data_IF_278483969559
#
_entry.id   IF_278483969559
#
_cell.length_a   1.000
_cell.length_b   1.000
_cell.length_c   1.000
_cell.angle_alpha   90.00
_cell.angle_beta   90.00
_cell.angle_gamma   90.00
#
_symmetry.space_group_name_H-M   'P 1'
#
loop_
_entity.id
_entity.type
_entity.pdbx_description
1 polymer ?
#
# COMPACT_ATOMS: atom_id res chain seq x y z
N UNK A 1 -17.05 7.04 16.97
CA UNK A 1 -17.25 5.21 16.05
C UNK A 1 -16.53 4.57 16.97
N UNK A 2 -17.77 4.20 17.92
CA UNK A 2 -17.15 2.98 18.98
C UNK A 2 -16.93 1.58 17.71
N UNK A 3 -15.75 0.78 17.89
CA UNK A 3 -15.53 0.25 17.30
C UNK A 3 -15.52 -1.05 17.89
N UNK A 4 -16.26 -2.23 18.56
CA UNK A 4 -16.56 -3.84 19.17
C UNK A 4 -15.10 -4.36 18.52
N UNK A 5 -13.66 -4.05 19.50
CA UNK A 5 -12.86 -4.72 18.21
C UNK A 5 -11.96 -5.32 20.15
N UNK A 6 -12.00 -6.81 20.34
CA UNK A 6 -11.30 -6.81 21.39
C UNK A 6 -9.50 -6.94 20.74
N UNK A 7 -8.69 -6.02 20.65
CA UNK A 7 -7.19 -5.61 20.79
C UNK A 7 -6.72 -4.66 22.07
N UNK A 8 -5.67 -4.45 22.46
CA UNK A 8 -5.07 -3.90 23.55
C UNK A 8 -4.19 -2.78 22.57
N UNK A 9 -3.96 -2.19 23.08
CA UNK A 9 -2.94 -1.07 22.48
C UNK A 9 -1.33 -1.70 22.32
N UNK A 10 -0.83 -2.81 22.78
CA UNK A 10 0.81 -2.57 22.82
C UNK A 10 0.89 -3.76 21.65
N UNK A 11 -0.39 -4.53 21.41
CA UNK A 11 -0.46 -5.51 20.32
C UNK A 11 -0.99 -4.44 19.03
N UNK A 12 -1.85 -3.69 18.92
CA UNK A 12 -1.98 -2.37 17.86
C UNK A 12 -1.07 -1.92 17.65
N UNK A 13 0.38 -1.63 18.71
CA UNK A 13 1.18 -0.89 18.08
C UNK A 13 2.02 -1.87 17.92
N UNK A 14 2.40 -3.14 18.16
CA UNK A 14 3.34 -4.29 16.97
C UNK A 14 2.63 -4.39 16.07
N UNK A 15 1.62 -4.47 15.60
CA UNK A 15 1.23 -5.12 14.15
C UNK A 15 1.38 -3.53 13.38
N UNK A 16 0.92 -2.26 14.16
CA UNK A 16 1.39 -1.27 13.43
C UNK A 16 3.45 -1.07 13.01
N UNK A 17 3.84 -1.40 13.59
CA UNK A 17 5.23 -1.89 13.90
C UNK A 17 5.75 -2.95 12.48
N UNK A 18 5.29 -3.79 12.85
CA UNK A 18 5.11 -5.38 12.02
C UNK A 18 4.94 -5.05 10.26
N UNK A 19 3.72 -4.01 10.51
CA UNK A 19 3.31 -3.36 8.60
C UNK A 19 4.19 -2.45 8.55
N UNK A 20 5.00 -2.16 9.45
CA UNK A 20 6.33 -1.12 8.64
C UNK A 20 5.27 0.03 8.63
N UNK A 21 4.22 0.92 8.97
CA UNK A 21 3.47 1.91 9.06
C UNK A 21 2.96 1.93 7.98
N UNK A 22 3.09 0.42 6.50
CA UNK A 22 2.11 0.95 5.71
C UNK A 22 0.60 1.28 6.03
N UNK A 23 0.33 0.71 6.84
CA UNK A 23 -1.50 1.05 7.61
C UNK A 23 -1.08 1.58 9.15
N UNK A 24 -2.65 2.75 9.37
CA UNK A 24 -2.33 2.84 10.81
C UNK A 24 -3.00 2.06 11.77
N UNK A 25 -2.98 2.37 12.99
CA UNK A 25 -4.01 2.03 13.60
C UNK A 25 -5.20 2.10 13.55
N UNK A 26 -6.02 3.06 13.19
CA UNK A 26 -6.93 2.77 12.76
C UNK A 26 -7.53 1.94 11.23
N UNK A 27 -6.46 1.88 10.56
CA UNK A 27 -6.71 1.30 9.11
C UNK A 27 -6.93 -0.72 10.02
N UNK A 28 -6.33 -1.02 11.49
CA UNK A 28 -6.00 -2.68 11.71
C UNK A 28 -7.83 -2.36 12.31
N UNK A 29 -7.80 -1.58 13.15
CA UNK A 29 -9.44 -1.52 13.87
C UNK A 29 -10.25 -1.42 13.12
N UNK A 30 -10.28 -0.53 12.01
CA UNK A 30 -11.87 -0.61 10.89
C UNK A 30 -11.15 -2.44 10.10
N UNK A 31 -10.37 -2.67 10.37
CA UNK A 31 -10.48 -4.08 9.44
C UNK A 31 -10.72 -5.32 10.42
N UNK A 32 -10.83 -4.97 11.63
CA UNK A 32 -11.35 -6.15 12.84
C UNK A 32 -12.27 -5.77 12.87
N UNK A 33 -13.10 -4.50 12.82
CA UNK A 33 -14.30 -4.68 12.58
C UNK A 33 -15.34 -4.92 11.67
N UNK A 34 -14.70 -5.84 10.54
CA UNK A 34 -15.36 -7.24 9.72
C UNK A 34 -15.89 -7.91 10.04
N UNK A 35 -15.24 -8.68 11.75
CA UNK A 35 -15.12 -10.08 12.01
C UNK A 35 -15.96 -9.81 12.82
N UNK A 36 -16.83 -11.01 13.31
CA UNK A 36 -17.24 -11.23 14.35
C UNK A 36 -16.74 -11.44 15.71
N UNK A 37 -17.08 -11.23 17.13
CA UNK A 37 -16.24 -10.80 18.13
C UNK A 37 -15.58 -12.14 18.32
N UNK A 38 -16.35 -13.33 18.69
CA UNK A 38 -15.22 -14.34 18.83
C UNK A 38 -14.04 -14.84 17.85
N UNK A 39 -14.51 -14.28 16.21
CA UNK A 39 -13.29 -14.13 15.34
C UNK A 39 -12.15 -13.22 15.44
N UNK A 40 -12.43 -12.26 16.13
CA UNK A 40 -11.03 -11.04 16.22
C UNK A 40 -9.85 -11.81 16.06
N UNK A 41 -10.18 -12.79 17.25
CA UNK A 41 -8.71 -13.21 17.80
C UNK A 41 -8.15 -14.14 16.44
N UNK A 42 -8.70 -15.25 15.75
CA UNK A 42 -8.12 -15.64 14.76
C UNK A 42 -7.65 -14.58 13.23
N UNK A 43 -8.32 -13.45 13.18
CA UNK A 43 -7.89 -12.69 12.60
C UNK A 43 -7.01 -11.99 12.67
N UNK A 44 -6.47 -11.83 14.07
CA UNK A 44 -5.13 -11.03 14.58
C UNK A 44 -4.24 -12.05 14.14
N UNK A 45 -4.27 -13.68 14.60
CA UNK A 45 -3.60 -14.60 14.28
C UNK A 45 -2.92 -14.40 12.19
N UNK A 46 -4.11 -13.81 11.77
CA UNK A 46 -3.99 -13.73 10.28
C UNK A 46 -2.91 -12.35 9.82
N UNK A 47 -3.37 -11.34 10.45
CA UNK A 47 -2.67 -10.19 10.28
C UNK A 47 -1.42 -10.19 10.95
N UNK A 48 -1.01 -10.93 11.92
CA UNK A 48 0.04 -11.24 12.64
C UNK A 48 1.24 -12.00 11.83
N UNK A 49 0.75 -12.38 10.66
CA UNK A 49 1.57 -13.42 9.49
C UNK A 49 1.77 -12.84 8.18
N UNK A 50 1.06 -11.61 8.09
CA UNK A 50 1.22 -10.20 6.98
C UNK A 50 2.47 -10.47 6.82
N UNK A 51 3.57 -10.45 5.61
CA UNK A 51 4.55 -9.63 5.62
C UNK A 51 4.54 -8.09 4.48
N UNK A 52 4.86 -7.33 4.71
CA UNK A 52 4.84 -6.22 4.02
C UNK A 52 6.15 -5.56 3.63
N UNK A 53 6.25 -5.24 2.18
CA UNK A 53 7.78 -5.34 1.36
C UNK A 53 7.51 -3.38 1.40
N UNK A 54 8.44 -2.74 2.01
CA UNK A 54 8.70 -1.39 1.82
C UNK A 54 9.26 -0.77 0.43
N UNK A 55 9.24 0.05 0.34
CA UNK A 55 9.58 0.40 -1.25
C UNK A 55 11.68 0.55 -0.89
N UNK A 56 12.25 0.72 0.34
CA UNK A 56 13.86 0.18 0.76
C UNK A 56 13.87 -1.03 0.63
N UNK A 57 13.46 -1.83 0.93
CA UNK A 57 13.08 -3.28 0.94
C UNK A 57 13.21 -4.12 -0.59
N UNK A 58 12.24 -3.50 -1.39
CA UNK A 58 12.11 -3.83 -2.97
C UNK A 58 13.52 -3.21 -3.28
N UNK A 59 14.24 -1.92 -3.43
CA UNK A 59 15.05 -1.53 -3.79
C UNK A 59 16.64 -2.58 -3.40
N UNK A 60 16.58 -2.69 -2.02
CA UNK A 60 17.64 -3.34 -1.65
C UNK A 60 17.94 -4.99 -2.22
N UNK A 61 16.44 -5.30 -2.52
CA UNK A 61 16.38 -6.66 -2.85
C UNK A 61 16.84 -6.89 -4.35
N UNK A 62 16.69 -5.74 -4.97
CA UNK A 62 16.29 -5.52 -6.64
C UNK A 62 18.51 -4.97 -7.01
N UNK A 63 19.01 -4.24 -5.93
CA UNK A 63 20.08 -3.90 -5.59
C UNK A 63 20.88 -5.28 -5.35
N UNK A 64 20.61 -6.37 -4.96
CA UNK A 64 21.48 -7.09 -4.31
C UNK A 64 21.12 -8.46 -5.57
N UNK A 65 20.22 -8.32 -6.24
CA UNK A 65 19.87 -9.11 -7.18
C UNK A 65 20.15 -8.96 -8.61
N UNK A 66 20.12 -8.03 -9.07
CA UNK A 66 21.07 -7.21 -10.19
C UNK A 66 22.65 -7.48 -10.01
N UNK A 67 23.19 -6.85 -8.76
CA UNK A 67 24.46 -6.99 -8.39
C UNK A 67 24.98 -8.36 -9.10
N UNK A 68 24.59 -9.77 -8.93
CA UNK A 68 24.72 -11.21 -8.98
C UNK A 68 24.50 -10.90 -10.56
N UNK A 69 23.46 -10.62 -11.34
CA UNK A 69 23.14 -10.61 -12.39
C UNK A 69 25.04 -9.97 -13.40
N UNK A 70 24.95 -8.66 -12.98
CA UNK A 70 25.99 -7.52 -14.11
C UNK A 70 27.36 -8.94 -13.47
N UNK A 71 27.85 -9.41 -12.39
CA UNK A 71 28.58 -10.22 -11.96
C UNK A 71 28.71 -11.71 -12.74
N UNK A 72 27.66 -11.82 -13.20
CA UNK A 72 27.85 -12.85 -14.13
C UNK A 72 28.06 -12.76 -15.44
N UNK A 73 27.72 -11.29 -15.86
CA UNK A 73 27.16 -10.85 -17.31
C UNK A 73 29.23 -10.30 -17.76
N UNK A 74 29.47 -10.91 -18.38
CA UNK A 74 31.05 -10.26 -19.41
C UNK A 74 30.92 -8.47 -19.45
N UNK A 75 31.97 -7.95 -18.90
CA UNK A 75 31.65 -6.44 -19.17
C UNK A 75 31.64 -5.86 -19.95
N UNK A 76 32.03 -6.21 -21.55
CA UNK A 76 31.70 -5.46 -22.69
C UNK A 76 30.15 -6.19 -23.20
N UNK A 77 29.44 -7.04 -22.50
CA UNK A 77 28.37 -7.50 -22.80
C UNK A 77 27.06 -6.35 -21.93
N UNK A 78 26.45 -5.98 -22.74
CA UNK A 78 25.01 -4.98 -22.15
C UNK A 78 23.80 -6.19 -21.83
N UNK A 79 23.32 -5.81 -20.71
CA UNK A 79 21.88 -6.17 -20.15
C UNK A 79 20.71 -5.47 -20.78
N UNK A 80 20.00 -6.03 -21.17
CA UNK A 80 18.39 -5.54 -21.22
C UNK A 80 17.63 -5.89 -20.31
N UNK A 81 16.81 -5.21 -19.76
CA UNK A 81 16.18 -5.25 -18.85
C UNK A 81 14.60 -4.34 -18.92
N UNK A 82 13.48 -5.41 -18.91
CA UNK A 82 12.04 -5.64 -19.01
C UNK A 82 11.58 -6.10 -18.09
N UNK A 83 10.66 -5.15 -17.68
CA UNK A 83 9.43 -5.20 -16.20
C UNK A 83 8.75 -5.76 -17.51
N UNK A 84 7.82 -6.93 -16.32
CA UNK A 84 6.90 -8.05 -17.19
C UNK A 84 5.22 -6.95 -16.85
N UNK A 85 4.43 -6.90 -17.93
CA UNK A 85 3.42 -6.40 -17.97
C UNK A 85 3.36 -5.58 -18.78
N UNK A 86 2.17 -4.62 -18.62
CA UNK A 86 1.77 -3.19 -19.64
C UNK A 86 2.42 -2.19 -18.42
N UNK A 87 2.53 -0.85 -19.65
CA UNK A 87 3.07 0.08 -19.35
C UNK A 87 1.79 0.86 -18.28
N UNK A 88 2.00 1.43 -17.26
CA UNK A 88 0.99 1.75 -16.29
C UNK A 88 0.96 0.76 -15.43
N UNK A 89 0.99 -0.24 -15.11
CA UNK A 89 0.78 -1.29 -13.81
C UNK A 89 1.64 -1.01 -12.80
N UNK A 90 2.15 -2.46 -12.20
CA UNK A 90 3.24 -2.72 -11.36
C UNK A 90 4.50 -2.36 -12.36
N UNK A 91 4.66 -2.95 -13.26
CA UNK A 91 5.61 -2.72 -14.12
C UNK A 91 6.65 -1.58 -13.97
N UNK A 92 6.13 -0.54 -14.59
CA UNK A 92 6.69 0.83 -14.07
C UNK A 92 6.98 1.26 -12.95
N UNK A 93 6.71 0.70 -11.49
CA UNK A 93 6.80 0.81 -10.32
C UNK A 93 8.19 0.10 -10.29
N UNK A 94 8.31 -1.16 -10.37
CA UNK A 94 9.42 -1.94 -10.68
C UNK A 94 10.75 -1.34 -11.01
N UNK A 95 10.42 -0.91 -12.54
CA UNK A 95 11.83 -0.24 -13.39
C UNK A 95 11.88 1.00 -12.45
N UNK A 96 11.12 2.09 -11.69
CA UNK A 96 11.10 3.27 -10.85
C UNK A 96 12.23 2.49 -9.93
N UNK A 97 11.80 1.74 -8.98
CA UNK A 97 12.55 1.17 -7.85
C UNK A 97 13.79 0.87 -8.38
N UNK A 98 13.76 -0.64 -9.29
CA UNK A 98 15.71 -0.25 -10.04
C UNK A 98 16.24 0.59 -10.49
N UNK A 99 15.75 1.37 -10.65
CA UNK A 99 16.64 2.55 -11.13
C UNK A 99 16.94 3.46 -9.72
N UNK A 100 16.42 3.32 -9.17
CA UNK A 100 16.89 4.10 -7.76
C UNK A 100 17.88 3.47 -6.97
N UNK A 101 18.70 2.20 -7.39
CA UNK A 101 19.78 1.35 -7.06
C UNK A 101 21.00 1.93 -7.20
N UNK A 102 21.50 2.01 -6.36
CA UNK A 102 23.16 2.09 -6.47
C UNK A 102 23.65 0.95 -7.14
N UNK A 103 23.38 -0.33 -7.44
CA UNK A 103 23.97 -0.71 -8.78
C UNK A 103 23.70 -0.33 -9.83
N UNK A 104 22.53 0.31 -10.37
CA UNK A 104 21.52 0.41 -11.51
C UNK A 104 22.35 2.02 -11.94
N UNK A 105 22.41 2.56 -10.98
CA UNK A 105 23.33 3.99 -11.58
C UNK A 105 24.75 3.83 -11.66
N UNK A 106 25.61 2.90 -11.12
CA UNK A 106 26.72 2.74 -11.13
C UNK A 106 27.12 2.28 -12.69
N UNK A 107 25.95 1.10 -12.94
CA UNK A 107 26.16 0.33 -13.92
C UNK A 107 25.58 0.99 -15.22
N UNK A 108 24.81 2.02 -15.41
CA UNK A 108 23.76 2.43 -16.52
C UNK A 108 24.64 2.58 -17.38
N UNK A 109 25.75 2.26 -17.95
CA UNK A 109 25.93 2.49 -19.41
C UNK A 109 26.71 1.23 -20.10
N UNK A 110 25.94 -0.07 -19.19
CA UNK A 110 25.49 -1.28 -19.22
C UNK A 110 24.05 -2.19 -19.99
N UNK A 111 23.45 -1.02 -19.09
CA UNK A 111 21.93 -1.83 -18.33
C UNK A 111 20.98 -0.34 -19.56
N UNK A 112 20.18 -1.53 -19.90
CA UNK A 112 19.09 -0.39 -20.99
C UNK A 112 17.71 -1.24 -20.62
N UNK A 113 17.01 -0.26 -20.12
CA UNK A 113 15.20 -0.60 -19.94
C UNK A 113 14.74 -0.72 -21.04
N UNK A 114 13.83 -1.64 -21.03
CA UNK A 114 13.31 -1.90 -22.26
C UNK A 114 11.22 -1.85 -22.04
N UNK A 115 10.70 -0.92 -22.16
CA UNK A 115 9.31 -0.36 -21.82
C UNK A 115 7.89 -1.52 -22.35
N UNK A 116 8.63 -1.91 -23.88
CA UNK A 116 7.59 -2.57 -24.39
C UNK A 116 8.87 -3.67 -25.07
N UNK A 117 8.05 -5.13 -24.59
CA UNK A 117 8.60 -6.18 -25.45
C UNK A 117 8.68 -5.97 -27.12
N UNK A 118 8.18 -5.35 -28.15
CA UNK A 118 8.58 -5.22 -29.34
C UNK A 118 10.33 -4.78 -29.24
N UNK A 119 10.04 -3.61 -28.55
CA UNK A 119 11.73 -3.21 -28.41
C UNK A 119 12.69 -3.58 -27.99
N UNK A 120 12.37 -5.37 -27.71
CA UNK A 120 13.35 -5.74 -27.68
C UNK A 120 13.67 -6.99 -29.13
N UNK A 121 13.15 -6.45 -30.20
CA UNK A 121 13.73 -6.33 -31.60
C UNK A 121 14.82 -5.60 -31.98
N UNK A 122 15.35 -4.36 -31.52
CA UNK A 122 15.75 -3.02 -32.10
C UNK A 122 17.29 -3.09 -30.99
N UNK A 123 17.34 -3.94 -30.60
CA UNK A 123 18.91 -3.92 -29.36
C UNK A 123 19.65 -4.47 -30.20
N UNK A 124 20.89 -3.59 -29.88
CA UNK A 124 22.40 -4.36 -30.73
C UNK A 124 22.55 -5.65 -30.14
N UNK A 125 23.63 -6.21 -31.17
CA UNK A 125 24.49 -7.69 -30.41
C UNK A 125 25.27 -7.82 -29.37
N UNK A 126 25.18 -6.54 -28.78
CA UNK A 126 25.87 -6.32 -27.61
C UNK A 126 24.78 -6.90 -26.54
N UNK A 127 23.71 -6.89 -26.50
CA UNK A 127 22.76 -6.81 -25.58
C UNK A 127 22.42 -8.63 -25.41
N UNK A 128 23.37 -9.58 -24.54
CA UNK A 128 23.40 -10.88 -24.82
C UNK A 128 22.74 -11.45 -23.59
N UNK A 129 22.06 -10.76 -22.86
CA UNK A 129 21.42 -10.90 -21.52
C UNK A 129 19.80 -10.41 -21.18
N UNK A 130 18.60 -10.98 -21.13
CA UNK A 130 17.87 -10.59 -21.21
C UNK A 130 17.09 -10.29 -19.24
N UNK A 131 16.79 -10.02 -18.72
CA UNK A 131 16.53 -9.54 -17.26
C UNK A 131 15.24 -9.30 -17.56
N UNK A 132 13.79 -9.96 -16.90
CA UNK A 132 12.63 -10.15 -16.71
C UNK A 132 12.36 -9.40 -15.22
N UNK A 133 11.59 -8.59 -15.16
CA UNK A 133 11.48 -7.75 -14.16
C UNK A 133 9.84 -7.90 -13.24
N UNK A 134 9.76 -8.07 -12.06
CA UNK A 134 8.37 -8.36 -11.34
C UNK A 134 8.12 -8.39 -9.86
N UNK A 135 7.41 -7.54 -9.21
CA UNK A 135 7.31 -8.16 -7.79
C UNK A 135 6.99 -9.22 -7.15
N UNK A 136 5.97 -9.87 -7.79
CA UNK A 136 5.13 -11.07 -7.07
C UNK A 136 4.97 -11.93 -7.85
N UNK A 137 5.72 -13.08 -7.54
CA UNK A 137 4.77 -14.25 -8.37
C UNK A 137 4.29 -15.86 -7.80
N UNK A 138 2.92 -15.65 -7.71
CA UNK A 138 2.19 -16.32 -7.09
C UNK A 138 2.31 -18.04 -7.77
N UNK A 139 1.48 -18.10 -8.60
CA UNK A 139 1.45 -19.18 -9.59
C UNK A 139 2.34 -19.68 -10.67
N UNK A 140 3.11 -18.77 -11.21
CA UNK A 140 4.02 -18.38 -12.23
C UNK A 140 3.40 -18.08 -13.47
N UNK A 141 1.58 -19.18 -13.41
CA UNK A 141 1.15 -19.10 -15.02
C UNK A 141 1.04 -17.11 -15.55
N UNK A 142 1.12 -16.19 -15.36
CA UNK A 142 0.80 -15.03 -15.42
C UNK A 142 2.16 -14.76 -16.43
N UNK A 143 3.42 -14.90 -15.62
CA UNK A 143 4.30 -14.80 -15.81
C UNK A 143 5.16 -15.91 -17.61
N UNK A 144 4.27 -17.33 -17.25
CA UNK A 144 4.99 -17.89 -18.80
C UNK A 144 3.76 -17.77 -20.20
N UNK A 145 2.41 -17.05 -19.19
CA UNK A 145 1.86 -16.67 -20.56
C UNK A 145 2.24 -15.24 -20.99
N UNK A 146 3.24 -14.89 -20.13
CA UNK A 146 3.81 -13.60 -20.80
C UNK A 146 5.16 -13.91 -22.31
N UNK A 147 5.78 -14.82 -21.10
CA UNK A 147 6.69 -15.45 -21.86
C UNK A 147 6.25 -15.81 -22.95
N UNK A 148 5.34 -16.90 -22.89
CA UNK A 148 5.23 -17.46 -24.50
C UNK A 148 4.46 -16.45 -25.33
N UNK A 149 3.96 -15.16 -25.06
CA UNK A 149 3.61 -14.05 -25.83
C UNK A 149 4.31 -13.52 -26.10
N UNK A 150 5.22 -13.02 -25.55
CA UNK A 150 5.85 -11.43 -25.88
C UNK A 150 7.40 -11.54 -25.63
N UNK A 151 8.05 -13.03 -25.23
CA UNK A 151 9.37 -13.35 -25.13
C UNK A 151 10.37 -14.40 -25.95
N UNK A 152 8.80 -15.35 -26.23
CA UNK A 152 9.56 -16.27 -26.84
C UNK A 152 10.17 -15.92 -28.27
N UNK A 153 9.22 -15.41 -29.25
CA UNK A 153 10.03 -14.34 -30.34
C UNK A 153 11.46 -13.89 -30.42
N UNK A 154 12.04 -13.45 -28.97
CA UNK A 154 13.23 -12.66 -28.70
C UNK A 154 14.14 -13.62 -28.28
N UNK A 155 13.84 -14.79 -27.91
CA UNK A 155 15.17 -15.65 -26.87
C UNK A 155 16.05 -15.99 -27.42
N UNK A 156 16.15 -16.63 -28.84
CA UNK A 156 17.14 -16.88 -29.67
C UNK A 156 18.35 -15.96 -29.96
N UNK A 157 17.87 -14.57 -29.37
CA UNK A 157 18.79 -13.00 -29.10
C UNK A 157 19.71 -13.19 -27.88
N UNK A 158 19.16 -14.08 -26.89
CA UNK A 158 19.58 -13.74 -25.56
C UNK A 158 20.57 -15.25 -25.27
N UNK A 159 21.74 -15.27 -24.86
CA UNK A 159 22.33 -16.36 -24.36
C UNK A 159 22.42 -16.52 -22.91
N UNK A 160 21.19 -15.61 -22.33
CA UNK A 160 20.63 -15.51 -20.59
C UNK A 160 19.89 -14.83 -20.95
N UNK A 161 18.63 -15.68 -20.08
CA UNK A 161 17.35 -15.01 -19.55
C UNK A 161 17.22 -15.17 -17.89
N UNK A 162 17.41 -14.07 -17.34
CA UNK A 162 16.89 -14.24 -15.87
C UNK A 162 15.68 -13.26 -15.69
N UNK A 163 15.22 -13.95 -14.39
CA UNK A 163 14.22 -13.61 -13.77
C UNK A 163 14.52 -12.73 -12.11
N UNK A 164 13.93 -11.71 -11.99
CA UNK A 164 14.51 -11.28 -11.01
C UNK A 164 13.54 -10.59 -10.54
N UNK A 165 12.75 -11.04 -9.09
CA UNK A 165 11.42 -10.61 -8.76
C UNK A 165 12.19 -10.15 -7.08
N UNK A 166 11.30 -9.95 -6.44
CA UNK A 166 11.19 -9.27 -4.40
C UNK A 166 10.41 -10.87 -4.10
N UNK A 167 9.42 -11.39 -4.41
CA UNK A 167 8.76 -12.08 -3.72
C UNK A 167 7.95 -13.38 -4.72
N UNK A 168 8.07 -14.51 -3.82
CA UNK A 168 7.39 -15.89 -4.52
C UNK A 168 6.57 -16.76 -4.24
N UNK A 169 5.88 -17.61 -4.10
CA UNK A 169 5.75 -18.75 -3.77
C UNK A 169 6.63 -19.86 -3.87
N UNK A 170 6.77 -20.96 -3.58
CA UNK A 170 8.22 -22.30 -3.85
C UNK A 170 7.58 -22.55 -5.25
N UNK A 171 5.94 -23.41 -4.83
CA UNK A 171 5.37 -23.68 -6.42
C UNK A 171 5.69 -23.25 -7.19
N UNK A 172 5.72 -21.27 -7.67
CA UNK A 172 5.84 -20.53 -8.67
C UNK A 172 7.18 -20.84 -9.54
N UNK A 173 8.57 -20.86 -8.29
CA UNK A 173 9.90 -21.01 -8.16
C UNK A 173 10.14 -22.47 -9.43
N UNK A 174 9.48 -23.14 -8.60
CA UNK A 174 9.74 -24.87 -9.32
C UNK A 174 8.88 -24.92 -10.80
N UNK A 175 7.82 -24.07 -11.06
CA UNK A 175 6.99 -24.34 -12.02
C UNK A 175 8.10 -23.37 -12.93
N UNK A 176 8.39 -22.07 -13.00
CA UNK A 176 9.03 -20.98 -13.85
C UNK A 176 10.09 -21.84 -14.07
N UNK A 177 11.38 -22.71 -13.19
CA UNK A 177 12.60 -22.83 -13.54
C UNK A 177 12.94 -23.37 -15.16
N UNK A 178 12.22 -23.76 -15.61
CA UNK A 178 12.34 -24.24 -17.00
C UNK A 178 12.65 -23.33 -18.01
N UNK A 179 12.08 -21.94 -17.40
CA UNK A 179 12.14 -20.25 -18.67
C UNK A 179 12.75 -19.86 -18.70
N UNK A 180 13.56 -19.97 -17.91
CA UNK A 180 14.85 -19.00 -16.96
C UNK A 180 16.10 -19.61 -16.77
N UNK A 181 17.11 -18.84 -17.38
CA UNK A 181 18.69 -18.91 -17.02
C UNK A 181 19.29 -19.05 -15.63
N UNK A 182 18.39 -18.48 -14.80
CA UNK A 182 18.21 -18.43 -13.30
C UNK A 182 17.03 -17.34 -13.13
N UNK A 183 16.23 -17.71 -11.59
CA UNK A 183 15.36 -16.74 -10.85
C UNK A 183 16.10 -16.45 -9.77
N UNK A 184 16.15 -15.26 -9.52
CA UNK A 184 16.80 -14.21 -8.88
C UNK A 184 15.99 -13.64 -7.78
N UNK A 185 15.21 -14.35 -6.59
CA UNK A 185 14.66 -14.02 -5.69
C UNK A 185 15.86 -14.51 -4.30
N UNK A 186 15.47 -13.96 -2.80
CA UNK A 186 16.16 -13.99 -1.83
C UNK A 186 15.03 -15.51 -0.81
N UNK A 187 15.88 -16.03 -0.68
CA UNK A 187 15.50 -17.30 -0.02
C UNK A 187 14.61 -17.20 1.32
N UNK A 188 14.77 -15.83 1.66
CA UNK A 188 14.14 -15.60 2.98
C UNK A 188 12.49 -14.70 2.35
N UNK A 189 12.40 -14.42 1.27
CA UNK A 189 11.16 -14.09 0.53
C UNK A 189 10.81 -14.82 -0.38
N UNK A 190 10.78 -16.44 -0.60
CA UNK A 190 10.26 -17.36 -1.40
C UNK A 190 8.92 -18.33 -0.53
N UNK A 191 8.24 -18.05 -0.15
CA UNK A 191 6.60 -18.27 0.76
C UNK A 191 6.15 -19.70 0.12
N UNK A 192 5.82 -20.52 1.27
CA UNK A 192 5.21 -21.21 1.53
C UNK A 192 3.37 -21.28 1.47
N UNK A 193 2.33 -21.79 0.90
CA UNK A 193 1.05 -21.89 1.19
C UNK A 193 0.94 -21.55 2.80
N UNK A 194 0.13 -20.56 2.65
CA UNK A 194 0.07 -20.16 4.77
C UNK A 194 -0.89 -21.28 5.40
N UNK A 195 -1.80 -22.30 4.88
CA UNK A 195 -2.39 -23.31 5.45
C UNK A 195 -1.90 -24.58 4.79
N UNK A 196 -0.40 -24.91 4.67
CA UNK A 196 0.00 -26.18 4.43
C UNK A 196 0.51 -26.51 5.12
N UNK A 197 1.00 -27.97 5.82
CA UNK A 197 1.51 -28.31 6.58
C UNK A 197 3.18 -28.51 7.15
N UNK A 198 3.59 -27.98 5.65
CA UNK A 198 4.59 -27.66 5.31
C UNK A 198 5.23 -26.42 5.94
N UNK A 199 4.17 -25.45 6.48
CA UNK A 199 4.47 -24.01 6.71
C UNK A 199 3.86 -24.03 8.04
N UNK A 200 5.15 -22.81 8.99
CA UNK A 200 4.85 -23.35 10.37
C UNK A 200 3.82 -21.66 10.92
N UNK A 201 3.44 -21.18 10.11
CA UNK A 201 2.61 -19.85 10.20
C UNK A 201 1.85 -19.70 11.42
N UNK A 202 0.92 -20.65 11.75
CA UNK A 202 0.62 -20.54 12.89
C UNK A 202 0.71 -21.70 13.67
N UNK A 203 1.67 -21.89 13.30
CA UNK A 203 2.59 -23.13 14.34
C UNK A 203 1.69 -24.86 13.74
N UNK A 204 2.56 -25.66 14.00
CA UNK A 204 1.86 -27.00 13.70
C UNK A 204 0.66 -27.56 13.72
N UNK A 205 -0.16 -27.34 12.74
CA UNK A 205 -1.60 -28.20 12.78
C UNK A 205 -2.39 -27.03 12.68
N UNK A 206 -2.42 -25.74 13.05
CA UNK A 206 -2.83 -24.66 13.89
C UNK A 206 -3.62 -23.97 12.96
N UNK A 207 -3.54 -24.16 11.81
CA UNK A 207 -3.94 -23.51 10.24
C UNK A 207 -5.54 -23.35 9.93
N UNK A 208 -6.25 -24.48 10.51
CA UNK A 208 -7.52 -24.99 10.39
C UNK A 208 -8.58 -23.89 10.57
N UNK A 209 -8.73 -23.18 11.63
CA UNK A 209 -9.09 -22.27 11.88
C UNK A 209 -9.03 -20.86 11.04
N UNK A 210 -7.80 -20.13 11.19
CA UNK A 210 -7.37 -19.41 10.05
C UNK A 210 -7.44 -19.33 8.57
N UNK A 211 -7.57 -20.92 8.09
CA UNK A 211 -8.00 -20.98 6.85
C UNK A 211 -10.09 -20.90 6.51
N UNK A 212 -10.38 -21.47 7.77
CA UNK A 212 -11.89 -21.87 7.38
C UNK A 212 -12.78 -19.94 7.17
N UNK A 213 -11.62 -19.17 8.44
CA UNK A 213 -12.22 -17.98 8.60
C UNK A 213 -11.85 -17.24 7.30
N UNK A 214 -10.32 -17.38 7.02
CA UNK A 214 -10.25 -17.24 5.46
C UNK A 214 -11.33 -17.21 4.42
N UNK A 215 -11.27 -18.12 4.23
CA UNK A 215 -11.90 -18.81 2.81
C UNK A 215 -13.85 -18.15 3.48
N UNK A 216 -14.20 -18.45 5.15
CA UNK A 216 -15.98 -18.26 4.90
C UNK A 216 -16.13 -16.64 4.73
N UNK A 217 -15.21 -15.46 4.61
CA UNK A 217 -15.01 -14.02 3.87
C UNK A 217 -14.77 -14.12 3.09
N UNK A 218 -13.58 -14.86 2.19
CA UNK A 218 -12.65 -14.91 1.05
C UNK A 218 -14.25 -15.19 0.10
N UNK A 219 -15.12 -16.25 0.19
CA UNK A 219 -16.15 -16.51 -0.74
C UNK A 219 -17.51 -15.53 -1.06
N UNK A 220 -17.51 -14.53 0.21
CA UNK A 220 -18.10 -13.24 -0.33
C UNK A 220 -17.51 -12.21 -0.87
N UNK A 221 -16.19 -11.94 -0.54
CA UNK A 221 -15.23 -11.49 -1.22
C UNK A 221 -14.71 -11.34 -2.87
N UNK A 222 -14.94 -12.74 -3.49
CA UNK A 222 -14.93 -13.25 -4.50
C UNK A 222 -15.89 -13.71 -5.23
N UNK A 223 -15.86 -13.53 -6.93
CA UNK A 223 -16.72 -13.86 -7.76
C UNK A 223 -16.52 -15.63 -7.86
N UNK A 224 -17.38 -16.33 -7.28
CA UNK A 224 -17.71 -17.89 -7.81
C UNK A 224 -17.60 -18.19 -9.66
N UNK A 225 -16.51 -19.32 -9.49
CA UNK A 225 -16.80 -20.41 -10.79
C UNK A 225 -18.24 -21.20 -10.82
N UNK A 226 -18.86 -21.19 -11.73
CA UNK A 226 -19.75 -22.20 -12.14
C UNK A 226 -18.94 -23.92 -12.42
N UNK A 227 -19.15 -24.65 -11.44
CA UNK A 227 -18.76 -25.63 -12.09
C UNK A 227 -19.69 -26.11 -13.31
N UNK A 228 -19.10 -27.72 -14.02
CA UNK A 228 -19.95 -28.68 -14.41
C UNK A 228 -21.42 -29.09 -13.64
N UNK A 229 -20.60 -28.98 -12.62
CA UNK A 229 -22.21 -29.89 -11.59
C UNK A 229 -23.16 -28.41 -11.16
N UNK A 230 -22.89 -27.20 -12.17
CA UNK A 230 -23.77 -26.20 -11.49
C UNK A 230 -23.84 -25.42 -10.10
N UNK A 231 -22.50 -26.28 -9.02
CA UNK A 231 -22.80 -25.94 -7.94
C UNK A 231 -21.24 -24.36 -8.13
N UNK A 232 -21.71 -23.71 -7.49
CA UNK A 232 -20.56 -22.47 -7.36
C UNK A 232 -19.06 -23.11 -6.71
N UNK A 233 -18.46 -22.47 -6.90
CA UNK A 233 -16.92 -22.94 -6.66
C UNK A 233 -15.65 -21.38 -6.38
N UNK A 234 -15.49 -21.63 -5.22
CA UNK A 234 -14.66 -19.92 -4.92
C UNK A 234 -13.37 -20.37 -4.84
N UNK A 235 -12.63 -20.36 -6.13
CA UNK A 235 -11.46 -20.90 -6.28
C UNK A 235 -10.29 -19.94 -5.95
N UNK A 236 -11.09 -18.62 -5.49
CA UNK A 236 -9.95 -17.39 -5.49
C UNK A 236 -10.35 -16.82 -3.46
N UNK A 237 -11.42 -17.64 -3.30
CA UNK A 237 -11.53 -17.18 -1.83
C UNK A 237 -10.09 -17.04 -0.91
N UNK A 238 -9.28 -18.04 -1.07
CA UNK A 238 -8.38 -18.16 -0.61
C UNK A 238 -7.07 -17.45 -1.37
N UNK A 239 -7.28 -16.39 -2.40
CA UNK A 239 -6.29 -15.86 -3.21
C UNK A 239 -6.09 -16.46 -4.88
N UNK A 240 -5.75 -15.55 -5.49
CA UNK A 240 -5.86 -16.13 -6.76
C UNK A 240 -5.08 -17.57 -6.92
N UNK A 241 -5.83 -18.70 -7.48
CA UNK A 241 -5.38 -20.05 -7.73
C UNK A 241 -5.24 -20.80 -6.57
N UNK A 242 -5.97 -20.42 -5.17
CA UNK A 242 -5.55 -20.86 -4.28
C UNK A 242 -3.98 -21.14 -3.61
N UNK A 243 -3.62 -19.62 -3.72
CA UNK A 243 -2.31 -19.33 -3.77
C UNK A 243 -1.70 -19.01 -2.34
N UNK A 244 -2.65 -18.78 -1.32
CA UNK A 244 -2.54 -18.23 -0.10
C UNK A 244 -1.12 -18.00 0.36
N UNK A 245 -1.37 -16.58 -0.11
CA UNK A 245 0.01 -15.71 0.23
C UNK A 245 -0.33 -15.11 1.30
N UNK A 246 0.36 -14.73 2.01
CA UNK A 246 0.46 -13.74 2.98
C UNK A 246 1.63 -12.08 2.91
N UNK A 247 1.90 -12.08 2.12
CA UNK A 247 2.75 -10.97 1.30
C UNK A 247 2.22 -9.83 0.51
N UNK A 248 2.00 -8.87 1.21
CA UNK A 248 1.65 -6.99 0.34
C UNK A 248 2.83 -6.78 0.27
N UNK A 249 2.92 -5.32 -0.25
CA UNK A 249 3.36 -4.25 -0.85
C UNK A 249 3.16 -3.24 -0.22
N UNK A 250 4.13 -2.00 -0.03
CA UNK A 250 3.73 -0.67 0.32
C UNK A 250 2.24 0.19 -0.59
N UNK A 251 2.74 -0.18 -2.09
CA UNK A 251 1.64 0.22 -3.27
C UNK A 251 0.37 -0.37 -3.07
N UNK A 252 -0.16 -2.10 -2.74
CA UNK A 252 -1.06 -2.69 -2.41
C UNK A 252 -0.13 -4.35 -2.27
N UNK A 253 -1.75 -4.78 -1.94
CA UNK A 253 -1.67 -6.63 -2.29
C UNK A 253 -1.53 -7.08 -3.46
N UNK A 254 -0.95 -8.08 -4.08
CA UNK A 254 -1.04 -8.72 -4.90
C UNK A 254 -2.58 -9.79 -4.68
N UNK A 255 -2.90 -10.18 -6.00
CA UNK A 255 -4.47 -11.15 -6.20
C UNK A 255 -4.27 -12.66 -5.50
N UNK A 256 -2.56 -12.77 -5.10
CA UNK A 256 -2.29 -14.14 -4.71
C UNK A 256 -2.49 -13.99 -3.36
N UNK A 257 -2.55 -12.97 -2.27
CA UNK A 257 -2.72 -12.56 -1.14
C UNK A 257 -4.03 -12.79 -0.71
N UNK A 258 -4.72 -13.50 0.51
CA UNK A 258 -5.83 -13.60 1.15
C UNK A 258 -6.92 -12.30 1.04
N UNK A 259 -7.84 -12.60 -0.07
CA UNK A 259 -9.14 -11.26 -0.44
C UNK A 259 -9.46 -10.90 0.70
N UNK A 260 -9.46 -10.99 1.90
CA UNK A 260 -9.97 -10.26 3.06
C UNK A 260 -8.94 -9.02 3.33
N UNK A 261 -7.82 -9.20 3.25
CA UNK A 261 -6.56 -8.27 3.35
C UNK A 261 -6.86 -6.71 2.12
N UNK A 262 -7.30 -7.05 1.13
CA UNK A 262 -7.19 -6.48 0.26
C UNK A 262 -8.44 -6.25 -1.35
N UNK A 263 -9.59 -6.60 -1.01
CA UNK A 263 -10.72 -6.85 -1.62
C UNK A 263 -11.76 -5.67 -0.75
N UNK A 264 -12.31 -4.29 -1.06
CA UNK A 264 -13.45 -3.86 -0.63
C UNK A 264 -14.58 -4.36 -0.80
N UNK A 265 -15.17 -3.26 -0.74
CA UNK A 265 -17.07 -3.54 -0.92
C UNK A 265 -17.45 -4.66 -2.18
N UNK A 266 -17.30 -5.61 -2.27
CA UNK A 266 -18.09 -6.32 -3.61
C UNK A 266 -19.39 -6.47 -3.81
N UNK A 267 -20.32 -5.76 -3.13
CA UNK A 267 -21.04 -5.34 -3.19
C UNK A 267 -22.42 -6.31 -2.14
N UNK A 268 -22.24 -7.56 -1.93
CA UNK A 268 -22.31 -8.38 -1.35
C UNK A 268 -22.20 -8.61 -0.18
N UNK A 269 -20.94 -8.10 0.66
CA UNK A 269 -20.63 -7.92 2.37
C UNK A 269 -19.41 -6.25 1.86
N UNK A 270 -20.67 -6.11 3.14
CA UNK A 270 -19.84 -4.31 3.14
C UNK A 270 -18.09 -4.54 3.49
N UNK A 271 -17.38 -4.48 3.11
CA UNK A 271 -16.05 -4.50 3.83
C UNK A 271 -14.57 -3.71 3.61
N UNK A 272 -13.88 -3.62 4.80
CA UNK A 272 -13.29 -2.40 4.53
C UNK A 272 -11.62 -3.19 4.53
N UNK A 273 -10.98 -3.16 3.56
CA UNK A 273 -9.40 -3.64 3.05
C UNK A 273 -8.92 -2.93 4.11
N UNK A 274 -7.90 -4.21 4.84
CA UNK A 274 -6.58 -3.33 5.32
C UNK A 274 -5.51 -2.83 4.13
N UNK A 275 -5.66 -3.31 2.85
CA UNK A 275 -4.16 -2.95 2.03
C UNK A 275 -5.22 -3.06 0.99
N UNK A 276 -5.63 -1.89 0.26
CA UNK A 276 -6.31 -2.26 -1.17
C UNK A 276 -5.80 -2.17 -2.13
N UNK A 277 -6.05 -3.15 -3.03
CA UNK A 277 -5.56 -3.45 -4.01
C UNK A 277 -5.47 -2.18 -5.34
N UNK A 278 -7.02 -2.38 -5.33
CA UNK A 278 -7.75 -1.43 -6.66
C UNK A 278 -7.58 0.03 -6.20
N UNK A 279 -7.23 0.78 -7.15
CA UNK A 279 -7.21 2.23 -7.09
C UNK A 279 -8.88 3.08 -7.31
N UNK A 280 -9.65 2.36 -7.12
CA UNK A 280 -10.89 3.04 -6.32
C UNK A 280 -11.27 3.45 -5.01
N UNK A 281 -10.30 2.95 -4.53
CA UNK A 281 -10.58 2.14 -2.86
C UNK A 281 -9.56 3.24 -2.52
N UNK A 282 -8.16 3.52 -3.31
CA UNK A 282 -6.93 4.04 -2.53
C UNK A 282 -7.37 5.54 -2.78
N UNK A 283 -8.24 6.31 -3.84
CA UNK A 283 -8.90 7.05 -4.64
C UNK A 283 -9.52 7.68 -3.16
N UNK A 284 -10.79 6.60 -3.24
CA UNK A 284 -11.34 6.74 -1.74
C UNK A 284 -10.64 7.32 -0.29
N UNK A 285 -10.20 6.36 -0.01
CA UNK A 285 -9.47 6.73 0.99
C UNK A 285 -8.19 7.65 0.73
N UNK A 286 -7.66 8.52 -0.17
CA UNK A 286 -7.06 9.23 -0.24
C UNK A 286 -7.91 11.02 -0.28
N UNK A 287 -9.15 10.64 -0.61
CA UNK A 287 -9.96 11.73 -0.48
C UNK A 287 -10.72 11.94 0.69
N UNK A 288 -11.10 11.15 1.62
CA UNK A 288 -11.57 10.35 3.31
C UNK A 288 -10.37 11.55 4.09
N UNK A 289 -9.09 11.02 3.83
CA UNK A 289 -7.91 11.61 4.32
C UNK A 289 -7.76 13.17 4.05
N UNK A 290 -7.68 14.02 2.59
CA UNK A 290 -7.87 14.91 2.75
C UNK A 290 -8.89 15.88 3.27
N UNK A 291 -10.08 15.18 3.23
CA UNK A 291 -11.25 15.56 3.82
C UNK A 291 -10.59 16.11 5.10
N UNK A 292 -10.06 15.12 5.73
CA UNK A 292 -9.66 15.02 7.32
C UNK A 292 -8.99 15.87 7.82
N UNK A 293 -7.91 15.94 6.55
CA UNK A 293 -6.97 16.98 6.97
C UNK A 293 -6.91 18.85 6.76
N UNK A 294 -8.51 19.16 5.71
CA UNK A 294 -9.00 19.98 5.82
C UNK A 294 -9.70 20.42 6.52
N UNK A 295 -10.68 19.63 7.44
CA UNK A 295 -11.42 19.79 8.37
C UNK A 295 -10.44 20.02 10.02
N UNK A 296 -8.73 19.34 9.99
CA UNK A 296 -8.30 19.66 10.92
C UNK A 296 -7.49 21.22 10.90
N UNK A 297 -7.09 21.13 9.68
CA UNK A 297 -6.48 22.90 9.79
C UNK A 297 -7.47 23.70 9.49
N UNK A 298 -8.90 23.75 9.10
CA UNK A 298 -9.77 24.51 10.34
C UNK A 298 -10.10 24.81 11.15
N UNK A 299 -10.19 23.43 12.19
CA UNK A 299 -9.74 23.28 13.73
C UNK A 299 -8.31 24.29 13.77
N UNK A 300 -6.99 24.30 13.30
CA UNK A 300 -6.34 24.97 13.35
C UNK A 300 -6.43 26.39 13.33
N UNK A 301 -6.77 27.02 12.35
CA UNK A 301 -7.44 28.18 11.84
C UNK A 301 -8.40 28.93 13.39
N UNK A 302 -9.72 28.41 13.60
CA UNK A 302 -10.55 28.70 14.28
C UNK A 302 -10.29 28.60 16.25
N UNK A 303 -9.38 27.63 16.46
CA UNK A 303 -8.84 27.29 17.93
C UNK A 303 -7.36 26.77 17.69
N UNK A 304 -6.60 26.78 17.07
CA UNK A 304 -5.08 26.60 17.30
C UNK A 304 -4.61 27.89 18.46
N UNK A 305 -3.17 27.14 18.95
CA UNK A 305 -2.37 28.01 19.44
C UNK A 305 -1.48 29.16 18.48
N UNK A 306 -0.72 30.26 18.60
CA UNK A 306 -0.33 30.75 17.82
C UNK A 306 0.95 30.37 16.97
N UNK A 307 1.26 29.19 17.51
CA UNK A 307 2.26 28.22 17.14
C UNK A 307 1.95 27.16 15.29
N UNK A 308 0.58 27.01 15.95
CA UNK A 308 -0.10 26.52 14.60
C UNK A 308 -0.77 26.85 13.70
N UNK A 309 -0.77 28.80 14.33
CA UNK A 309 -1.13 29.54 12.60
C UNK A 309 -0.52 29.72 12.24
N UNK A 310 1.09 30.31 13.00
CA UNK A 310 1.68 30.58 12.04
C UNK A 310 2.51 30.09 11.50
N UNK A 311 2.40 28.24 11.01
CA UNK A 311 3.04 26.83 10.44
C UNK A 311 2.04 26.87 9.69
N UNK A 312 1.14 27.22 10.02
CA UNK A 312 -0.19 26.79 8.80
C UNK A 312 -1.82 27.17 8.27
N UNK A 313 -1.34 28.36 8.61
CA UNK A 313 -2.52 29.87 8.12
C UNK A 313 -1.66 30.36 7.74
N UNK A 314 -1.08 30.78 6.87
CA UNK A 314 0.47 31.64 6.29
C UNK A 314 -0.47 32.32 5.53
N UNK A 315 -1.80 32.29 4.58
CA UNK A 315 -1.88 32.98 3.87
C UNK A 315 -3.04 34.20 4.09
N UNK A 316 -2.85 35.32 3.95
CA UNK A 316 -3.37 36.51 4.42
C UNK A 316 -4.30 37.26 3.12
N UNK A 317 -5.58 36.93 3.20
CA UNK A 317 -6.71 37.68 2.29
C UNK A 317 -6.86 38.85 2.62
N UNK A 318 -6.57 39.78 1.84
CA UNK A 318 -7.76 41.45 1.89
C UNK A 318 -8.88 41.48 1.62
N UNK A 319 -9.97 41.62 1.98
CA UNK A 319 -11.03 41.86 1.87
C UNK A 319 -12.00 42.96 2.49
N UNK A 320 -11.75 44.24 1.62
CA UNK A 320 -11.62 45.31 1.84
C UNK A 320 -10.57 45.96 2.90
N UNK A 321 -10.98 46.56 4.07
CA UNK A 321 -10.02 47.14 4.55
C UNK A 321 -9.34 45.81 5.87
N UNK A 322 -10.21 45.01 5.88
CA UNK A 322 -9.76 43.81 6.70
C UNK A 322 -9.02 42.81 6.41
N UNK A 323 -8.25 42.36 7.06
CA UNK A 323 -6.75 41.09 6.21
C UNK A 323 -7.79 40.10 7.31
N UNK A 324 -7.84 38.65 6.70
CA UNK A 324 -8.05 37.38 7.17
C UNK A 324 -6.72 36.39 7.26
N UNK A 325 -6.31 35.60 7.71
CA UNK A 325 -5.64 34.50 7.21
C UNK A 325 -6.48 33.34 7.33
N UNK A 326 -5.40 32.74 6.14
CA UNK A 326 -6.71 31.19 5.86
C UNK A 326 -5.41 30.26 5.24
N UNK A 327 -5.96 29.18 5.82
CA UNK A 327 -4.89 27.89 5.08
C UNK A 327 -5.02 28.07 3.70
N UNK A 328 -3.77 27.95 3.04
CA UNK A 328 -3.24 27.44 1.37
C UNK A 328 -3.10 26.07 0.94
N UNK A 329 -3.16 25.58 -0.13
CA UNK A 329 -2.44 24.61 -0.63
C UNK A 329 -1.25 23.77 -0.25
N UNK A 330 -0.05 24.71 -0.10
CA UNK A 330 1.04 24.47 0.65
C UNK A 330 0.70 24.30 2.19
N UNK A 331 0.41 24.89 2.81
CA UNK A 331 -0.38 24.24 4.39
C UNK A 331 -0.46 23.10 4.49
N UNK A 332 -1.54 23.43 3.94
CA UNK A 332 -2.29 22.07 3.57
C UNK A 332 -1.25 20.62 3.28
N UNK A 333 -0.64 21.05 2.47
CA UNK A 333 0.11 19.61 1.75
C UNK A 333 1.28 19.69 2.48
N UNK A 334 2.05 20.27 3.63
CA UNK A 334 3.24 20.36 4.33
C UNK A 334 2.71 20.10 5.64
N UNK A 335 1.53 20.29 6.24
CA UNK A 335 1.01 19.73 6.83
C UNK A 335 0.65 17.64 7.06
N UNK A 336 -0.22 17.94 5.91
CA UNK A 336 0.06 16.25 5.33
C UNK A 336 1.28 15.37 5.34
N UNK A 337 2.34 16.58 4.92
CA UNK A 337 3.39 15.52 4.61
C UNK A 337 4.12 15.05 6.49
N UNK A 338 3.96 16.39 7.08
CA UNK A 338 4.76 16.39 8.46
C UNK A 338 3.26 14.79 9.13
N UNK A 339 2.14 14.89 9.38
CA UNK A 339 1.43 13.53 9.86
C UNK A 339 1.83 12.39 9.05
N UNK A 340 1.88 12.22 8.03
CA UNK A 340 1.94 11.27 7.36
C UNK A 340 3.69 10.73 7.09
N UNK A 341 4.35 11.38 7.49
CA UNK A 341 6.23 10.92 7.90
C UNK A 341 6.35 10.36 8.99
N UNK A 342 5.07 11.25 9.82
CA UNK A 342 5.42 10.77 11.73
C UNK A 342 3.95 9.53 11.66
N UNK A 343 3.69 9.05 11.07
CA UNK A 343 3.01 7.86 10.91
C UNK A 343 3.84 6.64 10.04
N UNK A 344 5.23 7.19 9.77
CA UNK A 344 6.33 6.17 8.57
C UNK A 344 5.67 5.64 7.66
N UNK A 345 4.87 6.71 6.75
CA UNK A 345 4.57 6.34 5.63
C UNK A 345 6.05 7.38 4.58
N UNK A 346 6.34 6.32 3.52
CA UNK A 346 7.36 6.65 2.29
C UNK A 346 7.07 7.52 1.29
N UNK A 347 7.85 8.43 0.78
CA UNK A 347 7.39 9.68 0.02
C UNK A 347 6.63 9.21 -0.71
N UNK A 348 6.58 8.04 -1.49
CA UNK A 348 5.46 7.68 -2.99
C UNK A 348 4.04 7.34 -2.11
N UNK A 349 3.98 6.87 -0.84
CA UNK A 349 2.85 6.91 0.04
C UNK A 349 2.40 7.87 -0.13
N UNK A 350 3.02 9.23 0.63
CA UNK A 350 2.65 10.68 0.97
C UNK A 350 2.02 11.28 -0.49
N UNK A 351 2.78 11.04 -1.54
CA UNK A 351 2.74 11.91 -3.02
C UNK A 351 0.73 10.92 -3.57
N UNK A 352 0.95 9.89 -3.55
CA UNK A 352 -0.56 9.34 -3.67
C UNK A 352 -1.43 9.84 -2.71
N UNK A 353 -1.43 9.58 -1.36
CA UNK A 353 -2.18 9.80 0.03
C UNK A 353 -2.45 11.57 -0.88
N UNK A 354 -1.91 12.52 -0.79
CA UNK A 354 -1.95 13.66 -1.31
C UNK A 354 -2.50 13.98 -2.61
N UNK A 355 -2.71 13.37 -3.71
CA UNK A 355 -2.44 13.45 -4.94
C UNK A 355 -1.48 14.44 -5.61
N UNK A 356 -0.52 14.01 -4.92
CA UNK A 356 1.12 15.25 -5.76
C UNK A 356 1.96 14.67 -6.83
N UNK A 357 2.66 15.62 -6.93
CA UNK A 357 4.11 14.50 -7.86
C UNK A 357 5.21 15.11 -7.23
N UNK A 358 6.10 13.89 -6.96
CA UNK A 358 7.28 13.16 -6.28
C UNK A 358 8.15 15.48 -6.83
N UNK A 359 8.21 15.63 -7.59
CA UNK A 359 8.42 17.55 -7.68
C UNK A 359 7.58 18.10 -6.59
N UNK A 360 6.76 18.20 -6.96
CA UNK A 360 5.65 19.00 -5.85
C UNK A 360 5.90 18.70 -4.21
N UNK A 361 6.12 17.51 -4.06
CA UNK A 361 6.54 16.68 -2.99
C UNK A 361 7.85 17.48 -2.38
N UNK A 362 8.90 17.47 -3.14
CA UNK A 362 10.12 18.06 -2.71
C UNK A 362 10.13 19.65 -2.74
N UNK A 363 8.95 20.44 -3.56
CA UNK A 363 9.25 21.75 -3.12
C UNK A 363 8.25 22.22 -2.07
N UNK A 364 7.05 21.08 -1.38
CA UNK A 364 6.38 21.33 -0.33
C UNK A 364 7.62 21.01 1.16
N UNK A 365 8.45 19.66 1.07
CA UNK A 365 9.65 20.00 1.22
C UNK A 365 9.87 21.41 1.86
N UNK A 366 10.67 21.58 0.69
CA UNK A 366 11.39 22.90 0.86
C UNK A 366 10.80 24.10 1.42
N UNK A 367 9.49 24.24 1.59
CA UNK A 367 8.82 25.48 2.72
C UNK A 367 8.91 24.82 3.64
N UNK A 368 8.99 23.53 3.95
CA UNK A 368 8.41 22.44 5.53
C UNK A 368 9.82 23.14 6.11
N UNK A 369 10.83 23.01 5.65
CA UNK A 369 12.94 23.77 5.67
C UNK A 369 12.36 24.85 6.64
N UNK A 370 12.06 25.67 5.42
CA UNK A 370 12.13 26.85 5.60
C UNK A 370 11.33 27.73 7.05
N UNK A 371 10.17 26.66 7.41
CA UNK A 371 8.97 26.75 8.71
C UNK A 371 9.94 25.83 9.94
N UNK A 372 11.31 25.74 9.33
CA UNK A 372 12.09 24.48 10.85
C UNK A 372 10.77 23.37 11.03
N UNK A 373 10.34 23.27 10.18
CA UNK A 373 9.45 21.84 10.63
C UNK A 373 9.99 20.26 9.83
N UNK A 374 10.76 20.55 8.90
CA UNK A 374 11.99 19.88 8.10
C UNK A 374 13.37 20.16 9.02
N UNK A 375 14.45 19.29 8.50
CA UNK A 375 15.54 19.16 8.44
C UNK A 375 16.27 19.27 7.23
N UNK A 376 17.85 19.66 6.57
CA UNK A 376 18.07 19.71 5.67
C UNK A 376 18.01 18.28 5.04
N UNK A 377 17.72 16.78 5.55
CA UNK A 377 17.51 15.41 5.13
C UNK A 377 16.06 14.99 5.33
N UNK A 378 15.54 16.19 5.39
CA UNK A 378 13.76 15.73 5.15
C UNK A 378 13.39 15.35 6.25
N UNK A 379 13.91 14.79 7.00
CA UNK A 379 13.32 14.55 8.73
C UNK A 379 12.77 15.41 9.42
N UNK A 380 11.38 14.88 10.31
CA UNK A 380 11.09 16.09 11.05
C UNK A 380 12.21 16.30 12.16
N UNK A 381 12.08 17.84 12.51
CA UNK A 381 12.98 18.35 13.47
C UNK A 381 11.94 18.24 14.80
N UNK A 382 12.53 18.54 15.86
CA UNK A 382 12.11 18.86 16.92
C UNK A 382 10.72 19.39 17.36
N UNK A 383 11.14 20.82 16.69
CA UNK A 383 10.14 21.82 16.20
C UNK A 383 9.09 21.09 15.64
N UNK A 384 9.24 20.54 14.66
CA UNK A 384 7.67 19.43 13.79
C UNK A 384 7.08 18.81 14.72
N UNK A 385 7.91 18.38 15.87
CA UNK A 385 7.56 16.82 16.53
C UNK A 385 6.57 17.79 17.34
N UNK A 386 6.70 18.93 18.02
CA UNK A 386 5.93 19.51 18.89
C UNK A 386 4.97 20.24 18.27
N UNK A 387 5.11 21.07 16.82
CA UNK A 387 4.32 21.41 16.15
C UNK A 387 3.13 20.26 15.97
N UNK A 388 3.49 19.39 15.47
CA UNK A 388 2.62 17.66 15.80
C UNK A 388 1.81 17.75 16.69
N UNK A 389 2.06 17.69 17.90
CA UNK A 389 1.93 17.27 19.41
C UNK A 389 0.89 18.13 19.61
N UNK A 390 1.26 19.80 19.68
CA UNK A 390 0.07 20.43 19.91
C UNK A 390 -1.03 20.77 18.62
N UNK A 391 -0.81 20.18 17.44
CA UNK A 391 -1.78 20.05 16.44
C UNK A 391 -2.63 19.07 16.74
N UNK A 392 -2.32 18.15 17.23
CA UNK A 392 -2.75 16.88 18.30
C UNK A 392 -4.00 17.11 19.45
N UNK A 393 -3.18 18.18 20.19
CA UNK A 393 -4.10 18.52 21.22
C UNK A 393 -5.34 19.25 20.98
N UNK A 394 -4.98 20.20 20.08
CA UNK A 394 -6.08 21.17 19.67
C UNK A 394 -7.21 20.41 18.94
N UNK A 395 -7.08 19.05 17.64
CA UNK A 395 -7.67 18.07 17.64
C UNK A 395 -8.83 17.55 18.73
N UNK A 396 -8.29 17.03 19.73
CA UNK A 396 -8.69 16.09 20.55
C UNK A 396 -9.65 17.46 21.86
N UNK A 397 -8.80 18.22 21.90
CA UNK A 397 -9.73 19.11 23.25
C UNK A 397 -11.22 19.63 22.43
N UNK A 398 -11.26 19.93 20.57
CA UNK A 398 -12.55 20.76 20.04
C UNK A 398 -13.33 19.23 20.07
N UNK A 399 -12.80 17.84 19.89
CA UNK A 399 -13.59 16.83 20.09
C UNK A 399 -14.16 16.34 21.20
N UNK A 400 -13.43 16.58 22.44
CA UNK A 400 -14.05 16.66 23.71
C UNK A 400 -15.40 17.60 23.68
N UNK A 401 -14.90 18.98 23.65
CA UNK A 401 -16.05 20.11 23.72
C UNK A 401 -16.83 19.90 22.96
N UNK A 402 -17.28 18.98 21.87
CA UNK A 402 -18.46 18.47 21.26
C UNK A 402 -18.92 17.14 21.85
N UNK A 403 -18.84 16.73 22.72
CA UNK A 403 -19.20 16.07 23.44
C UNK A 403 -19.45 16.48 24.71
N UNK A 404 -18.91 16.87 25.68
CA UNK A 404 -19.24 17.77 27.08
C UNK A 404 -19.77 19.13 26.96
N UNK A 405 -21.10 19.10 27.11
CA UNK A 405 -22.06 20.07 26.96
C UNK A 405 -23.72 19.62 26.38
N UNK A 406 -23.45 17.98 25.85
CA UNK A 406 -24.96 17.28 25.54
C UNK A 406 -25.42 16.57 27.11
N UNK A 407 -26.05 16.68 27.85
CA UNK A 407 -27.15 16.10 28.49
C UNK A 407 -27.83 15.41 27.50
N UNK A 408 -27.72 14.36 27.23
CA UNK A 408 -28.66 13.21 26.26
C UNK A 408 -30.04 13.80 27.40
N UNK A 409 -30.99 14.47 27.56
CA UNK A 409 -32.01 14.23 27.68
C UNK A 409 -33.04 14.33 25.91
N UNK A 410 -33.25 13.24 25.63
CA UNK A 410 -33.88 12.97 24.61
C UNK A 410 -35.46 13.94 24.80
N UNK A 411 -35.42 15.02 23.90
CA UNK A 411 -36.85 15.47 23.75
C UNK A 411 -37.51 15.27 23.17
N UNK A 412 -38.77 14.53 23.73
CA UNK A 412 -39.93 13.55 23.23
C UNK A 412 -40.41 15.07 22.22
N UNK A 413 -40.31 14.95 21.11
CA UNK A 413 -40.74 15.97 20.73
C UNK A 413 -41.87 15.00 19.83
N UNK A 414 -43.08 15.22 20.83
CA UNK A 414 -44.65 14.33 19.97
C UNK A 414 -44.75 15.70 19.10
N UNK A 415 -44.46 15.43 17.60
CA UNK A 415 -44.90 15.84 16.44
C UNK A 415 -46.27 15.64 16.07
N UNK A 416 -46.83 16.96 16.33
CA UNK A 416 -48.30 16.81 16.46
C UNK A 416 -48.44 17.33 14.77
N UNK A 417 -48.74 16.81 13.47
CA UNK A 417 -49.16 17.96 12.38
C UNK A 417 -50.11 18.60 12.94
N UNK A 418 -49.69 20.12 12.64
CA UNK A 418 -50.67 21.34 12.77
C UNK A 418 -51.68 21.02 11.40
N UNK A 419 -51.53 20.48 10.34
CA UNK A 419 -52.98 19.56 9.61
C UNK A 419 -52.78 18.89 9.16
N UNK A 420 -53.76 17.39 8.74
CA UNK A 420 -54.01 16.49 8.41
C UNK A 420 -55.33 16.95 7.05
N UNK A 421 -54.64 16.32 5.75
CA UNK A 421 -55.36 16.50 4.53
C UNK A 421 -55.76 18.23 4.65
N UNK A 422 -54.74 18.84 4.62
CA UNK A 422 -55.51 20.41 4.19
C UNK A 422 -56.42 20.88 4.23
N UNK A 423 -57.17 21.07 5.69
CA UNK A 423 -57.59 21.88 6.85
C UNK A 423 -57.05 21.77 8.24
N UNK A 424 -57.39 23.11 8.28
CA UNK A 424 -56.77 23.90 9.56
C UNK A 424 -57.30 23.04 11.18
#
# INVERSE_FOLDING_TARGET
MSFKVDIDSITLDILVGRLKGVVSAIDILKWLANFEEDEQRVALSLISNLTVYTSNEIEEKYHKGLNIIIRGVPSKSKIAIHPIGLFGKSGSMMAYLLRKTNTFNINNSRLTLIPDSKMLSTLGEEHETLVLLDDFTGTGSSIEKYYNSDIIAHIGRFKQIHFLGVAAMKEAIIYLKPYFTSIIIDNDSIYKKAFSSEASYFGYRKYTAPKELAYKYGEFLTKPERLKSGKPKYRHALGHENSQSLVAFFYGCPNNTLPIFWQGDSGRIKWTPLIPRFNAHKIQKAREFRKQLSYELSLFKEFGSEMLTEAFVTYRVKKGKKEFSSVNHIDFSVYGILKLQRDGFSEFNICQRLGISSSDYLDYLKRGKQQGIFDSTNKITQWGLELYQEAKRCINNNLKNRFEGKSLEIKNIHYFPKSFNGRT
#
